data_IF_523734370632
#
_entry.id   IF_523734370632
#
_cell.length_a   1.000
_cell.length_b   1.000
_cell.length_c   1.000
_cell.angle_alpha   90.00
_cell.angle_beta   90.00
_cell.angle_gamma   90.00
#
_symmetry.space_group_name_H-M   'P 1'
#
loop_
_entity.id
_entity.type
_entity.pdbx_description
1 polymer ?
#
# COMPACT_ATOMS: atom_id res chain seq x y z
N UNK A 1 18.47 -7.56 3.03
CA UNK A 1 18.67 -7.03 3.78
C UNK A 1 17.67 -5.43 3.58
N UNK A 2 18.89 -4.42 3.31
CA UNK A 2 18.84 -3.33 2.95
C UNK A 2 17.41 -2.73 1.63
N UNK A 3 16.89 -3.93 1.12
CA UNK A 3 16.04 -3.84 0.25
C UNK A 3 14.57 -3.89 1.18
N UNK A 4 14.18 -4.76 2.13
CA UNK A 4 13.17 -4.82 2.83
C UNK A 4 12.62 -3.34 3.92
N UNK A 5 14.21 -2.83 4.73
CA UNK A 5 13.85 -1.71 4.76
C UNK A 5 13.41 -0.30 4.14
N UNK A 6 13.81 -0.62 2.67
CA UNK A 6 13.57 0.12 1.88
C UNK A 6 12.04 0.51 1.19
N UNK A 7 11.90 -0.98 1.00
CA UNK A 7 10.34 -1.26 0.48
C UNK A 7 9.49 -0.97 1.52
N UNK A 8 9.32 -1.00 2.94
CA UNK A 8 8.50 -0.76 3.56
C UNK A 8 8.58 1.27 4.22
N UNK A 9 10.17 1.67 3.44
CA UNK A 9 9.70 3.45 3.75
C UNK A 9 9.23 4.07 2.66
N UNK A 10 9.47 3.32 1.27
CA UNK A 10 8.77 4.10 0.10
C UNK A 10 7.46 3.86 0.35
N UNK A 11 6.77 2.53 0.84
CA UNK A 11 5.11 2.35 0.53
C UNK A 11 4.31 3.19 1.94
N UNK A 12 5.52 3.20 3.09
CA UNK A 12 5.06 4.38 3.90
C UNK A 12 5.00 5.51 3.71
N UNK A 13 5.97 6.39 2.66
CA UNK A 13 5.85 7.56 2.17
C UNK A 13 4.83 7.52 1.12
N UNK A 14 4.35 6.83 0.38
CA UNK A 14 3.45 6.63 -0.48
C UNK A 14 1.96 6.61 0.36
N UNK A 15 1.89 5.52 1.13
CA UNK A 15 0.54 5.69 1.93
C UNK A 15 -0.02 7.02 2.61
N UNK A 16 1.39 8.11 3.11
CA UNK A 16 1.41 9.29 4.04
C UNK A 16 0.85 10.04 3.22
N UNK A 17 1.68 10.10 1.61
CA UNK A 17 1.30 11.06 1.00
C UNK A 17 0.01 11.31 0.51
N UNK A 18 -0.46 9.92 -0.32
CA UNK A 18 -2.33 9.81 -0.44
C UNK A 18 -2.87 9.66 0.64
N UNK A 19 -2.68 9.63 1.61
CA UNK A 19 -3.57 9.84 2.85
C UNK A 19 -3.75 11.79 3.48
N UNK A 20 -2.57 12.06 2.84
CA UNK A 20 -2.51 13.40 3.57
C UNK A 20 -3.86 14.35 2.22
N UNK A 21 -3.43 13.79 0.87
CA UNK A 21 -4.16 14.17 -0.17
C UNK A 21 -6.09 14.44 0.05
N UNK A 22 -6.03 12.66 1.00
CA UNK A 22 -7.69 12.32 0.48
C UNK A 22 -8.29 13.17 2.13
N UNK A 23 -7.22 13.65 3.01
CA UNK A 23 -8.02 14.39 3.94
C UNK A 23 -7.43 15.80 4.20
N UNK A 24 -6.89 16.59 2.86
CA UNK A 24 -7.45 17.51 2.52
C UNK A 24 -7.49 17.83 1.02
N UNK A 25 -9.05 17.20 0.75
CA UNK A 25 -9.30 17.41 -0.69
C UNK A 25 -9.14 18.43 -1.19
N UNK A 26 -9.17 19.61 -0.92
CA UNK A 26 -9.11 20.55 -1.86
C UNK A 26 -8.07 20.87 -2.36
N UNK A 27 -6.82 20.54 -1.78
CA UNK A 27 -5.19 20.29 -2.16
C UNK A 27 -5.55 18.96 -3.62
N UNK A 28 -5.58 17.94 -3.07
CA UNK A 28 -6.54 16.45 -4.16
C UNK A 28 -6.39 16.98 -5.27
N UNK A 29 -7.57 18.38 -5.32
CA UNK A 29 -8.82 18.52 -6.74
C UNK A 29 -7.82 19.34 -7.45
N UNK A 30 -7.20 20.68 -6.80
CA UNK A 30 -6.13 21.38 -7.35
C UNK A 30 -5.07 21.08 -7.91
N UNK A 31 -4.02 19.61 -7.43
CA UNK A 31 -3.52 19.21 -7.93
C UNK A 31 -3.44 18.27 -8.69
N UNK A 32 -4.94 17.72 -8.75
CA UNK A 32 -5.09 15.99 -9.40
C UNK A 32 -6.03 15.99 -9.59
N UNK A 33 -6.79 16.94 -10.20
CA UNK A 33 -8.38 16.92 -9.95
C UNK A 33 -8.92 15.63 -10.13
N UNK A 34 -9.08 15.27 -8.58
CA UNK A 34 -9.82 14.27 -8.01
C UNK A 34 -11.15 13.83 -8.55
N UNK A 35 -11.67 15.31 -8.60
CA UNK A 35 -14.02 15.53 -9.03
C UNK A 35 -14.30 14.10 -7.43
N UNK A 36 -13.26 14.32 -6.13
CA UNK A 36 -14.01 13.75 -5.47
C UNK A 36 -15.62 13.88 -4.76
N UNK A 37 -16.89 12.76 -4.83
CA UNK A 37 -18.28 13.30 -4.64
C UNK A 37 -18.77 12.95 -2.88
N UNK A 38 -17.66 12.08 -2.35
CA UNK A 38 -18.17 11.68 -1.09
C UNK A 38 -16.96 12.28 0.03
N UNK A 39 -16.75 13.33 0.62
CA UNK A 39 -15.58 13.82 1.05
C UNK A 39 -15.44 12.73 2.59
N UNK A 40 -16.69 12.21 3.19
CA UNK A 40 -16.64 11.46 4.07
C UNK A 40 -16.09 10.06 4.34
N UNK A 41 -16.42 9.34 3.38
CA UNK A 41 -15.72 8.54 2.98
C UNK A 41 -14.02 8.46 2.54
N UNK A 42 -13.97 9.46 1.69
CA UNK A 42 -12.77 9.83 1.55
C UNK A 42 -11.71 10.15 2.60
N UNK A 43 -11.91 11.14 3.95
CA UNK A 43 -10.96 11.85 4.80
C UNK A 43 -10.73 10.51 5.58
N UNK A 44 -12.19 9.53 5.90
CA UNK A 44 -11.70 7.90 6.74
C UNK A 44 -10.97 6.96 5.73
N UNK A 45 -11.18 6.79 4.61
CA UNK A 45 -9.94 5.91 4.21
C UNK A 45 -8.75 6.80 4.44
N UNK A 46 -8.47 7.91 4.04
CA UNK A 46 -7.31 9.07 4.14
C UNK A 46 -6.55 8.59 5.54
N UNK A 47 -7.25 8.46 6.81
CA UNK A 47 -7.25 8.18 7.95
C UNK A 47 -6.40 6.89 8.05
N UNK A 48 -7.16 5.86 7.53
CA UNK A 48 -6.46 4.82 7.52
C UNK A 48 -5.13 4.28 6.81
N UNK A 49 -5.00 4.83 5.42
CA UNK A 49 -3.79 5.76 4.67
C UNK A 49 -2.43 6.01 5.65
N UNK A 50 -2.69 6.91 6.27
CA UNK A 50 -2.09 7.60 7.26
C UNK A 50 -1.53 6.98 8.51
N UNK A 51 -2.43 5.91 9.12
CA UNK A 51 -2.50 5.22 10.29
C UNK A 51 -1.23 4.27 9.88
N UNK A 52 -1.72 3.44 8.56
CA UNK A 52 -0.86 2.33 7.92
C UNK A 52 0.28 2.85 7.71
N UNK A 53 0.25 3.77 7.22
CA UNK A 53 1.38 4.46 6.57
C UNK A 53 2.79 4.56 7.46
N UNK A 54 2.13 5.23 9.04
CA UNK A 54 3.25 5.36 10.04
C UNK A 54 3.57 3.99 10.11
N UNK A 55 2.48 3.16 10.61
CA UNK A 55 2.93 1.72 10.98
C UNK A 55 3.92 0.87 10.03
N UNK A 56 3.88 1.15 8.69
CA UNK A 56 4.87 0.70 7.93
C UNK A 56 6.34 1.47 7.72
N UNK A 57 6.28 3.14 8.87
CA UNK A 57 7.52 3.42 8.57
C UNK A 57 8.12 2.80 10.16
N UNK A 58 7.81 2.70 10.88
CA UNK A 58 7.83 1.97 11.85
C UNK A 58 8.26 0.80 11.65
N UNK A 59 7.79 -0.04 10.66
CA UNK A 59 8.32 -1.27 10.35
C UNK A 59 9.69 -1.23 9.77
N UNK A 60 9.89 -0.03 9.23
CA UNK A 60 11.40 -0.03 8.33
C UNK A 60 12.48 -0.26 9.37
N UNK A 61 12.05 0.02 10.74
CA UNK A 61 13.28 0.43 11.81
C UNK A 61 13.96 -0.96 12.26
N UNK A 62 13.22 -1.84 12.02
CA UNK A 62 13.36 -3.41 12.21
C UNK A 62 12.47 -4.77 11.03
N UNK A 63 13.10 -4.11 9.84
CA UNK A 63 12.48 -4.80 8.92
C UNK A 63 12.53 -6.49 9.01
N UNK A 64 13.42 -6.78 9.45
CA UNK A 64 13.47 -8.37 9.84
C UNK A 64 12.83 -9.09 10.59
N UNK A 65 12.18 -8.64 11.60
CA UNK A 65 11.24 -8.58 13.09
C UNK A 65 9.78 -8.87 11.73
N UNK A 66 9.25 -7.93 11.12
CA UNK A 66 8.11 -7.64 10.33
C UNK A 66 8.22 -7.86 9.30
N UNK A 67 9.28 -8.53 8.63
CA UNK A 67 9.54 -9.36 7.31
C UNK A 67 8.26 -9.94 7.09
N UNK A 68 7.97 -11.32 8.11
CA UNK A 68 6.59 -12.42 7.51
C UNK A 68 5.06 -11.43 7.11
N UNK A 69 4.85 -10.44 7.62
CA UNK A 69 3.98 -9.28 7.24
C UNK A 69 3.82 -8.89 5.56
N UNK A 70 4.77 -9.18 5.39
CA UNK A 70 5.10 -8.61 4.09
C UNK A 70 3.83 -9.17 2.71
N UNK A 71 3.85 -10.52 2.93
CA UNK A 71 2.76 -10.58 1.99
C UNK A 71 1.25 -10.40 2.04
N UNK A 72 1.13 -10.04 3.51
CA UNK A 72 -0.16 -9.40 4.17
C UNK A 72 -0.02 -7.71 3.24
N UNK A 73 0.39 -7.30 3.50
CA UNK A 73 1.23 -5.89 2.87
C UNK A 73 0.58 -5.86 1.37
N UNK A 74 1.74 -6.80 0.85
CA UNK A 74 1.20 -6.98 -0.93
C UNK A 74 -0.56 -7.12 -1.05
N UNK A 75 -1.21 -7.86 -0.77
CA UNK A 75 -2.33 -8.04 -0.63
C UNK A 75 -3.37 -7.01 -0.17
N UNK A 76 -3.18 -5.85 0.81
CA UNK A 76 -3.93 -5.16 1.02
C UNK A 76 -3.43 -3.64 0.48
N UNK A 77 -2.13 -4.05 -0.78
CA UNK A 77 -2.11 -2.61 -1.42
C UNK A 77 -2.77 -3.35 -2.75
N UNK A 78 -3.21 -4.67 -3.09
CA UNK A 78 -3.78 -5.26 -3.79
C UNK A 78 -5.33 -5.00 -4.04
N UNK A 79 -5.47 -4.59 -2.73
CA UNK A 79 -7.21 -4.41 -2.36
C UNK A 79 -7.03 -2.96 -2.70
N UNK A 80 -6.10 -2.07 -2.43
CA UNK A 80 -5.90 -0.64 -2.52
C UNK A 80 -6.77 -0.06 -3.75
N UNK A 81 -5.90 -1.21 -5.28
CA UNK A 81 -5.97 -1.34 -6.45
C UNK A 81 -7.37 -1.44 -7.00
N UNK A 82 -7.96 -2.25 -6.48
CA UNK A 82 -9.73 -2.87 -6.76
C UNK A 82 -10.71 -1.63 -6.14
N UNK A 83 -9.98 -0.83 -5.09
CA UNK A 83 -10.96 0.17 -4.62
C UNK A 83 -11.00 1.21 -5.32
N UNK A 84 -9.72 1.91 -5.93
CA UNK A 84 -9.85 2.78 -7.21
C UNK A 84 -10.21 2.30 -8.25
N UNK A 85 -9.95 1.08 -8.59
CA UNK A 85 -10.85 0.69 -9.64
C UNK A 85 -12.28 1.06 -9.85
N UNK A 86 -13.16 0.60 -8.43
CA UNK A 86 -14.34 0.54 -8.05
C UNK A 86 -14.74 1.87 -7.94
N UNK A 87 -13.96 3.14 -7.12
CA UNK A 87 -14.17 4.08 -7.39
C UNK A 87 -14.26 5.08 -8.67
N UNK A 88 -13.53 4.50 -9.80
CA UNK A 88 -13.35 5.24 -10.80
C UNK A 88 -14.71 4.43 -11.60
N UNK A 89 -14.85 3.36 -11.29
CA UNK A 89 -16.39 2.99 -12.10
C UNK A 89 -17.19 3.34 -11.64
N UNK A 90 -17.67 3.93 -10.27
CA UNK A 90 -18.92 4.45 -9.98
C UNK A 90 -19.01 6.21 -9.95
N UNK A 91 -17.73 6.20 -10.84
CA UNK A 91 -17.37 8.14 -10.75
C UNK A 91 -17.33 8.83 -9.73
N UNK A 92 -16.50 8.15 -8.88
CA UNK A 92 -15.97 9.33 -7.47
C UNK A 92 -15.05 9.87 -8.21
N UNK A 93 -13.81 9.03 -8.74
CA UNK A 93 -12.86 9.46 -9.13
C UNK A 93 -12.41 9.47 -10.98
N UNK A 94 -11.61 10.53 -11.50
CA UNK A 94 -11.63 10.58 -13.11
C UNK A 94 -10.10 9.56 -13.15
N UNK A 95 -10.31 9.16 -14.39
CA UNK A 95 -9.33 7.99 -14.74
C UNK A 95 -8.30 8.30 -14.37
N UNK A 96 -7.52 9.45 -14.76
CA UNK A 96 -6.04 10.38 -14.64
C UNK A 96 -5.97 10.00 -13.16
N UNK A 97 -6.43 9.96 -11.74
CA UNK A 97 -6.67 9.70 -10.41
C UNK A 97 -6.52 8.71 -10.07
N UNK A 98 -7.23 7.42 -11.10
CA UNK A 98 -7.19 6.06 -10.52
C UNK A 98 -6.02 5.57 -11.32
N UNK A 99 -5.53 5.80 -11.95
CA UNK A 99 -4.68 4.97 -12.87
C UNK A 99 -3.21 5.10 -12.18
N UNK A 100 -3.20 6.22 -11.88
CA UNK A 100 -1.76 6.43 -10.92
C UNK A 100 -1.75 5.87 -9.71
N UNK A 101 -3.02 5.67 -9.04
CA UNK A 101 -2.43 5.16 -7.60
C UNK A 101 -2.88 3.59 -7.79
N UNK A 102 -3.67 3.08 -9.16
CA UNK A 102 -3.75 1.37 -9.55
C UNK A 102 -1.85 1.24 -9.60
N UNK A 103 -1.42 2.02 -10.74
CA UNK A 103 0.02 1.67 -10.89
C UNK A 103 1.04 1.08 -9.91
N UNK A 104 0.80 2.40 -9.07
CA UNK A 104 1.94 2.74 -7.94
C UNK A 104 1.34 1.68 -7.44
N UNK A 105 0.35 1.21 -6.36
CA UNK A 105 -0.19 0.36 -5.79
C UNK A 105 0.40 -1.13 -5.87
N UNK A 106 0.10 -1.42 -7.20
CA UNK A 106 0.25 -2.29 -8.08
C UNK A 106 2.21 -3.13 -8.15
N UNK A 107 2.60 -1.85 -8.37
CA UNK A 107 4.34 -2.12 -8.20
C UNK A 107 4.53 -2.26 -6.67
N UNK A 108 4.44 -1.46 -5.82
CA UNK A 108 4.73 -1.67 -4.35
C UNK A 108 4.21 -3.20 -3.88
N UNK A 109 2.92 -3.46 -4.35
CA UNK A 109 2.64 -4.72 -4.15
C UNK A 109 3.00 -5.76 -4.53
N UNK A 110 3.88 -5.79 -5.90
CA UNK A 110 4.80 -6.87 -6.79
C UNK A 110 6.05 -6.53 -5.59
N UNK A 111 6.32 -5.08 -5.64
CA UNK A 111 8.15 -5.04 -4.87
C UNK A 111 7.73 -6.09 -3.45
N UNK A 112 7.05 -5.83 -2.58
CA UNK A 112 6.31 -6.12 -1.58
C UNK A 112 6.99 -7.91 -0.89
N UNK A 113 5.63 -7.97 -2.33
CA UNK A 113 5.66 -9.37 -2.60
C UNK A 113 7.09 -10.35 -2.83
N UNK A 114 7.81 -9.65 -3.91
CA UNK A 114 9.03 -10.37 -4.41
C UNK A 114 10.10 -10.33 -2.98
N UNK A 115 10.27 -9.21 -1.64
CA UNK A 115 11.22 -9.50 -1.12
C UNK A 115 10.99 -10.57 0.56
N UNK A 116 9.25 -10.67 0.40
CA UNK A 116 8.96 -11.12 1.38
C UNK A 116 9.65 -12.44 1.80
N UNK A 117 9.59 -13.18 2.96
CA UNK A 117 10.09 -14.24 3.23
C UNK A 117 9.89 -15.45 2.69
N UNK A 118 10.30 -16.17 1.67
CA UNK A 118 9.55 -17.50 1.26
C UNK A 118 9.93 -18.58 2.35
N UNK A 119 8.35 -19.43 2.49
CA UNK A 119 8.90 -19.98 3.59
C UNK A 119 9.34 -21.55 3.27
N UNK A 120 10.48 -21.73 4.18
CA UNK A 120 11.71 -22.86 3.65
C UNK A 120 9.78 -24.63 3.73
N UNK A 121 9.33 -24.65 2.89
CA UNK A 121 8.71 -25.94 3.48
C UNK A 121 9.67 -27.15 3.69
N UNK A 122 9.75 -27.77 4.78
CA UNK A 122 11.09 -28.76 5.26
C UNK A 122 10.83 -29.43 4.26
N UNK A 123 12.13 -30.00 4.08
CA UNK A 123 12.90 -31.01 3.67
C UNK A 123 13.52 -31.73 5.00
N UNK A 124 12.29 -32.62 5.36
CA UNK A 124 12.63 -32.88 6.57
C UNK A 124 14.09 -33.86 5.90
N UNK A 125 15.09 -33.81 6.10
CA UNK A 125 16.23 -35.04 5.92
C UNK A 125 15.93 -36.60 6.45
N UNK A 126 15.27 -36.93 5.56
CA UNK A 126 15.13 -38.55 6.33
C UNK A 126 16.46 -39.06 6.57
N UNK A 127 17.17 -39.21 8.16
CA UNK A 127 18.39 -40.02 8.26
C UNK A 127 17.62 -41.30 8.62
N UNK A 128 18.25 -41.89 7.39
CA UNK A 128 18.39 -43.89 7.47
C UNK A 128 19.22 -44.02 8.48
N UNK A 129 18.67 -44.57 9.63
CA UNK A 129 19.32 -45.63 10.74
C UNK A 129 19.87 -46.98 10.52
#
# INVERSE_FOLDING_TARGET
MKSRSLAFKVTSVWLLLAGVLLLFPTVGNQVFGLDLTNWGIASEYGGVLLGVGALYWLFSTDAERYAPAMGVIAAGLMLNVVINLYWWAVGHYALQSAVFNVVINTLLAGWMWTVRPRSRVGVRETTPV
#
